data_IF_382694819293
#
_entry.id   IF_382694819293
#
_cell.length_a   1.000
_cell.length_b   1.000
_cell.length_c   1.000
_cell.angle_alpha   90.00
_cell.angle_beta   90.00
_cell.angle_gamma   90.00
#
_symmetry.space_group_name_H-M   'P 1'
#
loop_
_entity.id
_entity.type
_entity.pdbx_description
1 polymer ?
#
# COMPACT_ATOMS: atom_id res chain seq x y z
N UNK A 1 2.26 -6.37 -13.63
CA UNK A 1 1.27 -5.78 -12.28
C UNK A 1 0.36 -6.82 -11.49
N UNK A 2 0.68 -7.45 -10.17
CA UNK A 2 -0.68 -8.37 -9.81
C UNK A 2 -0.89 -7.17 -8.37
N UNK A 3 -1.99 -7.35 -8.00
CA UNK A 3 -3.03 -7.10 -6.56
C UNK A 3 -2.94 -7.87 -5.91
N UNK A 4 -2.71 -7.78 -4.32
CA UNK A 4 -3.14 -8.28 -3.23
C UNK A 4 -3.65 -7.62 -2.48
N UNK A 5 -4.79 -7.88 -2.07
CA UNK A 5 -5.70 -6.95 -0.68
C UNK A 5 -5.80 -7.89 0.35
N UNK A 6 -5.66 -7.18 1.78
CA UNK A 6 -5.92 -7.51 2.82
C UNK A 6 -7.17 -7.01 3.90
N UNK A 7 -7.40 -7.55 4.38
CA UNK A 7 -8.82 -7.14 5.23
C UNK A 7 -8.40 -6.69 5.88
N UNK A 8 -9.88 -5.67 6.93
CA UNK A 8 -9.29 -4.95 8.13
C UNK A 8 -8.41 -5.46 8.96
N UNK A 9 -8.04 -6.75 9.27
CA UNK A 9 -6.93 -7.32 9.75
C UNK A 9 -5.59 -7.36 9.55
N UNK A 10 -5.50 -6.99 8.19
CA UNK A 10 -4.49 -7.73 7.14
C UNK A 10 -3.30 -6.96 7.79
N UNK A 11 -1.83 -7.95 7.79
CA UNK A 11 -1.07 -7.79 8.74
C UNK A 11 0.20 -7.95 7.06
N UNK A 12 0.76 -7.07 6.78
CA UNK A 12 2.26 -7.01 5.72
C UNK A 12 3.29 -6.35 6.66
N UNK A 13 3.58 -6.00 7.55
CA UNK A 13 5.00 -5.54 8.60
C UNK A 13 6.31 -6.69 8.22
N UNK A 14 5.94 -7.78 8.58
CA UNK A 14 7.20 -8.82 8.15
C UNK A 14 7.01 -8.95 6.78
N UNK A 15 6.22 -9.12 5.99
CA UNK A 15 6.50 -9.18 4.29
C UNK A 15 7.24 -8.04 4.33
N UNK A 16 7.23 -6.71 4.27
CA UNK A 16 7.96 -5.88 4.32
C UNK A 16 8.41 -4.67 5.42
N UNK A 17 9.39 -5.37 6.28
CA UNK A 17 10.06 -4.22 7.21
C UNK A 17 10.77 -3.38 6.80
N UNK A 18 11.51 -3.67 5.64
CA UNK A 18 12.46 -2.83 5.33
C UNK A 18 11.37 -1.21 4.41
N UNK A 19 10.31 -0.92 4.20
CA UNK A 19 9.48 -0.35 3.60
C UNK A 19 10.06 0.93 3.92
N UNK A 20 9.58 1.81 2.80
CA UNK A 20 10.02 3.35 2.94
C UNK A 20 8.64 4.09 2.53
N UNK A 21 8.29 5.20 3.52
CA UNK A 21 7.52 5.72 3.18
C UNK A 21 7.69 6.62 1.94
N UNK A 22 6.49 6.72 1.42
CA UNK A 22 6.62 7.27 -0.09
C UNK A 22 5.78 8.64 0.11
N UNK A 23 4.46 8.46 0.52
CA UNK A 23 3.66 9.57 1.28
C UNK A 23 2.21 9.61 2.11
N UNK A 24 1.96 10.28 2.95
CA UNK A 24 2.01 10.43 3.60
C UNK A 24 -0.24 10.73 4.12
N UNK A 25 -1.35 10.47 3.94
CA UNK A 25 -2.49 11.29 4.04
C UNK A 25 -3.29 10.60 4.96
N UNK A 26 -4.54 11.69 5.34
CA UNK A 26 -5.30 11.36 6.56
C UNK A 26 -6.28 9.93 7.18
N UNK A 27 -5.82 8.91 5.66
CA UNK A 27 -6.59 8.30 5.99
C UNK A 27 -5.64 7.28 5.81
N UNK A 28 -4.18 7.44 5.52
CA UNK A 28 -3.53 6.03 5.36
C UNK A 28 -1.85 6.87 4.98
N UNK A 29 -0.99 5.54 4.44
CA UNK A 29 0.00 6.07 3.90
C UNK A 29 -0.09 4.98 2.64
N UNK A 30 1.22 5.57 1.73
CA UNK A 30 2.10 4.72 0.67
C UNK A 30 3.48 4.36 1.04
N UNK A 31 3.77 3.10 0.90
CA UNK A 31 4.78 2.91 1.48
C UNK A 31 5.52 2.02 -0.23
N UNK A 32 6.40 1.95 0.13
CA UNK A 32 7.80 1.41 -1.05
C UNK A 32 8.31 0.52 -0.50
N UNK A 33 8.25 -1.18 -1.51
CA UNK A 33 9.32 -1.93 -0.88
C UNK A 33 10.12 -3.12 -2.29
N UNK A 34 11.46 -2.92 -2.07
CA UNK A 34 11.55 -4.19 -3.27
C UNK A 34 12.32 -4.92 -2.77
N UNK A 35 11.33 -6.44 -2.82
CA UNK A 35 11.72 -7.77 -2.51
C UNK A 35 11.67 -9.22 -3.18
N UNK A 36 12.77 -9.85 -3.51
CA UNK A 36 12.37 -10.72 -3.99
C UNK A 36 13.02 -10.73 -5.68
N UNK A 37 13.76 -9.41 -5.78
CA UNK A 37 13.59 -8.87 -7.47
C UNK A 37 12.39 -8.44 -8.37
N UNK A 38 11.35 -8.31 -7.31
CA UNK A 38 10.13 -7.23 -7.34
C UNK A 38 10.06 -6.07 -6.64
N UNK A 39 9.08 -5.14 -7.13
CA UNK A 39 9.08 -3.84 -6.81
C UNK A 39 7.59 -3.51 -6.13
N UNK A 40 7.26 -3.45 -4.97
CA UNK A 40 5.95 -3.02 -4.51
C UNK A 40 5.86 -1.78 -4.35
N UNK A 41 4.25 -1.50 -4.22
CA UNK A 41 3.64 0.22 -3.70
C UNK A 41 2.95 -0.77 -2.26
N UNK A 42 2.61 -0.46 -1.44
CA UNK A 42 1.60 -0.53 -0.23
C UNK A 42 1.10 0.38 -0.16
N UNK A 43 -0.52 0.64 -0.05
CA UNK A 43 -1.04 1.42 0.22
C UNK A 43 -1.80 0.97 1.28
N UNK A 44 -1.66 1.23 2.83
CA UNK A 44 -1.75 1.39 4.01
C UNK A 44 -3.18 2.51 4.30
N UNK A 45 -4.30 2.39 4.56
CA UNK A 45 -5.62 2.84 4.63
C UNK A 45 -6.32 2.27 6.09
N UNK A 46 -5.33 1.60 7.21
CA UNK A 46 -5.44 1.19 7.95
C UNK A 46 -5.90 2.53 9.31
N UNK A 47 -5.21 3.47 9.16
CA UNK A 47 -5.65 5.00 9.62
C UNK A 47 -7.03 5.31 9.81
N UNK A 48 -7.56 4.80 8.69
CA UNK A 48 -9.51 5.10 8.44
C UNK A 48 -9.77 4.32 9.84
N UNK A 49 -9.79 2.96 10.19
CA UNK A 49 -10.17 2.20 11.67
C UNK A 49 -10.12 2.95 12.76
N UNK A 50 -9.32 4.32 12.56
CA UNK A 50 -9.62 4.79 13.67
C UNK A 50 -10.01 5.87 13.73
N UNK A 51 -10.66 6.78 12.09
CA UNK A 51 -11.56 7.72 11.94
C UNK A 51 -12.97 7.21 12.13
N UNK A 52 -13.31 6.27 11.14
CA UNK A 52 -14.17 5.58 11.24
C UNK A 52 -15.40 4.39 11.96
N UNK A 53 -16.23 4.63 11.74
CA UNK A 53 -17.09 2.93 12.69
C UNK A 53 -17.24 2.04 11.51
N UNK A 54 -16.71 0.58 12.77
CA UNK A 54 -16.95 -0.10 11.68
C UNK A 54 -17.58 -0.88 10.90
N UNK A 55 -18.89 -0.01 11.07
CA UNK A 55 -20.33 0.06 9.50
C UNK A 55 -19.54 0.38 8.65
N UNK A 56 -19.06 1.18 8.43
CA UNK A 56 -18.42 2.47 7.58
C UNK A 56 -16.87 2.17 7.22
N UNK A 57 -16.53 0.96 7.64
CA UNK A 57 -14.63 0.60 7.16
C UNK A 57 -15.23 -0.38 6.01
N UNK A 58 -14.21 0.20 5.68
CA UNK A 58 -14.03 -0.98 4.10
C UNK A 58 -13.45 -2.63 4.57
N UNK A 59 -13.93 -3.18 3.87
CA UNK A 59 -13.57 -4.64 4.11
C UNK A 59 -12.28 -4.79 3.83
N UNK A 60 -11.24 -4.29 2.67
CA UNK A 60 -10.29 -3.89 2.65
C UNK A 60 -9.67 -2.54 2.95
N UNK A 61 -8.91 -2.76 3.99
CA UNK A 61 -7.56 -1.58 4.09
C UNK A 61 -6.26 -1.63 3.70
N UNK A 62 -5.95 -2.55 3.51
CA UNK A 62 -4.26 -2.83 2.81
C UNK A 62 -4.61 -3.55 0.90
N UNK A 63 -3.51 -2.48 0.02
CA UNK A 63 -3.45 -3.28 -0.84
C UNK A 63 -2.46 -3.10 -1.24
N UNK A 64 -1.23 -4.07 -1.51
CA UNK A 64 -0.66 -4.62 -2.34
C UNK A 64 -0.41 -4.45 -3.36
N UNK A 65 0.43 -3.88 -4.42
CA UNK A 65 0.70 -4.05 -5.38
C UNK A 65 2.25 -4.87 -5.91
N UNK A 66 2.24 -5.08 -6.83
CA UNK A 66 3.94 -5.93 -7.09
C UNK A 66 4.14 -5.39 -8.54
N UNK A 67 4.75 -5.23 -8.99
CA UNK A 67 5.75 -4.39 -10.46
C UNK A 67 6.89 -5.53 -11.01
N UNK A 68 7.02 -6.22 -12.03
CA UNK A 68 7.85 -6.21 -12.59
C UNK A 68 9.04 -5.69 -12.56
N UNK A 69 9.35 -4.02 -12.80
CA UNK A 69 9.70 -3.56 -13.22
C UNK A 69 10.01 -2.04 -12.31
N UNK A 70 11.10 -1.52 -11.85
CA UNK A 70 11.44 -0.04 -11.31
C UNK A 70 10.15 0.96 -11.96
N UNK A 71 10.28 1.09 -13.38
CA UNK A 71 9.86 1.71 -14.04
C UNK A 71 7.90 1.90 -14.15
N UNK A 72 7.66 0.32 -14.31
CA UNK A 72 6.32 0.17 -14.15
C UNK A 72 5.56 0.87 -12.86
N UNK A 73 6.36 0.58 -11.73
CA UNK A 73 5.66 0.65 -10.65
C UNK A 73 6.36 2.67 -10.64
N UNK A 74 7.00 3.28 -11.08
CA UNK A 74 7.32 4.79 -11.40
C UNK A 74 6.22 5.12 -12.33
N UNK A 75 6.03 4.71 -13.06
CA UNK A 75 4.47 5.57 -13.96
C UNK A 75 3.44 5.42 -13.28
N UNK A 76 3.17 3.99 -12.50
CA UNK A 76 1.73 4.17 -12.17
C UNK A 76 1.98 5.18 -10.86
N UNK A 77 2.84 5.61 -9.77
CA UNK A 77 3.46 6.57 -9.12
C UNK A 77 2.68 7.87 -9.45
N UNK A 78 3.73 8.17 -10.74
CA UNK A 78 3.52 9.71 -11.69
C UNK A 78 1.62 9.63 -12.05
N UNK A 79 1.17 8.87 -12.40
CA UNK A 79 -0.46 8.87 -12.60
C UNK A 79 -1.67 8.93 -11.38
N UNK A 80 -0.95 8.47 -10.55
CA UNK A 80 -1.47 9.03 -8.77
C UNK A 80 -1.20 9.87 -8.26
N UNK A 81 -0.22 11.11 -8.65
CA UNK A 81 0.58 12.07 -8.25
C UNK A 81 0.92 12.20 -6.46
N UNK A 82 1.33 10.89 -6.87
CA UNK A 82 2.65 10.74 -5.61
C UNK A 82 3.72 10.76 -5.90
N UNK A 83 4.57 10.73 -6.76
CA UNK A 83 5.66 11.68 -7.41
C UNK A 83 6.10 12.73 -6.93
#
# INVERSE_FOLDING_TARGET
MRIKRLGKNGVYEEDFPEKTLLKGFEGGSVYLSDKGGKFYLILDESTMASILDEEDLPDELVKIIEFDSVDERNDYIKQRGWG
#
